data_IF_912266203628
#
_entry.id   IF_912266203628
#
_cell.length_a   1.000
_cell.length_b   1.000
_cell.length_c   1.000
_cell.angle_alpha   90.00
_cell.angle_beta   90.00
_cell.angle_gamma   90.00
#
_symmetry.space_group_name_H-M   'P 1'
#
loop_
_entity.id
_entity.type
_entity.pdbx_description
1 polymer ?
#
# COMPACT_ATOMS: atom_id res chain seq x y z
N UNK A 1 11.71 -1.28 17.66
CA UNK A 1 12.10 -0.23 17.44
C UNK A 1 13.30 -0.72 18.52
N UNK A 2 14.85 -0.11 18.35
CA UNK A 2 16.35 0.35 18.83
C UNK A 2 16.13 1.50 19.17
N UNK A 3 16.09 1.60 20.81
CA UNK A 3 16.01 3.42 21.25
C UNK A 3 17.72 3.49 21.76
N UNK A 4 18.74 2.22 21.45
CA UNK A 4 20.41 3.18 21.23
C UNK A 4 20.90 2.67 20.04
N UNK A 5 21.71 3.32 19.62
CA UNK A 5 22.68 2.85 18.75
C UNK A 5 24.23 3.60 18.98
N UNK A 6 24.74 3.20 18.00
CA UNK A 6 26.77 3.95 18.05
C UNK A 6 26.51 5.07 16.86
N UNK A 7 27.22 6.21 16.97
CA UNK A 7 27.42 7.02 16.14
C UNK A 7 28.94 7.54 16.21
N UNK A 8 29.84 7.15 15.38
CA UNK A 8 31.13 7.42 15.35
C UNK A 8 31.34 7.07 16.64
N UNK A 9 31.68 5.81 16.79
CA UNK A 9 31.96 5.55 18.29
C UNK A 9 31.04 5.71 19.60
N UNK A 10 30.55 6.56 19.40
CA UNK A 10 29.64 7.17 20.81
C UNK A 10 28.52 6.43 21.19
N UNK A 11 27.48 6.00 22.05
CA UNK A 11 26.60 5.36 22.53
C UNK A 11 25.65 6.64 22.18
N UNK A 12 24.72 6.50 21.40
CA UNK A 12 23.28 7.44 21.54
C UNK A 12 22.27 6.91 21.69
N UNK A 13 21.00 7.76 21.95
CA UNK A 13 19.94 7.09 22.07
C UNK A 13 18.87 7.83 21.12
N UNK A 14 17.89 7.20 20.70
CA UNK A 14 16.81 7.36 19.98
C UNK A 14 15.61 7.62 20.82
N UNK A 15 14.96 8.87 20.13
CA UNK A 15 14.10 9.39 21.76
C UNK A 15 13.07 10.11 19.90
N UNK A 16 11.36 9.86 20.39
CA UNK A 16 10.41 10.39 19.88
C UNK A 16 9.87 11.69 19.84
N UNK A 17 9.68 12.19 19.32
CA UNK A 17 9.28 13.73 19.46
C UNK A 17 7.66 13.66 18.26
N UNK A 18 6.71 13.51 18.98
CA UNK A 18 5.10 13.47 18.06
C UNK A 18 4.79 14.98 18.33
N UNK A 19 4.19 15.58 16.72
CA UNK A 19 3.94 16.70 16.85
C UNK A 19 2.57 16.69 18.35
N UNK A 20 2.31 16.00 18.08
CA UNK A 20 0.40 15.81 18.83
C UNK A 20 0.46 15.36 19.95
N UNK A 21 2.13 15.29 20.89
CA UNK A 21 2.24 15.15 22.36
C UNK A 21 1.95 16.35 23.09
N UNK A 22 1.05 15.66 24.27
CA UNK A 22 -0.08 17.22 24.83
C UNK A 22 -0.43 18.23 24.38
N UNK A 23 -1.28 17.52 23.02
CA UNK A 23 -2.10 18.14 22.55
C UNK A 23 -3.10 17.15 21.65
N UNK A 24 -3.40 16.00 22.80
CA UNK A 24 -4.34 14.78 21.98
C UNK A 24 -5.42 15.39 21.97
N UNK A 25 -6.05 16.87 22.58
CA UNK A 25 -7.80 17.01 23.23
C UNK A 25 -7.59 17.97 21.90
N UNK A 26 -6.60 18.23 21.23
CA UNK A 26 -6.82 19.41 20.97
C UNK A 26 -7.99 19.05 19.56
N UNK A 27 -7.50 17.62 18.79
CA UNK A 27 -8.20 17.18 17.92
C UNK A 27 -10.06 17.29 17.69
N UNK A 28 -10.40 17.25 19.24
CA UNK A 28 -11.75 17.35 19.59
C UNK A 28 -12.57 18.44 19.24
N UNK A 29 -11.90 19.53 19.00
CA UNK A 29 -12.46 21.08 18.71
C UNK A 29 -13.23 20.64 17.48
N UNK A 30 -12.26 20.08 16.51
CA UNK A 30 -12.35 19.50 14.84
C UNK A 30 -13.48 18.57 14.75
N UNK A 31 -13.82 17.69 15.77
CA UNK A 31 -14.59 16.32 15.64
C UNK A 31 -15.63 17.18 16.02
N UNK A 32 -16.18 18.33 17.10
CA UNK A 32 -17.14 18.82 17.18
C UNK A 32 -17.50 19.67 16.52
N UNK A 33 -17.11 19.87 15.47
CA UNK A 33 -17.59 21.22 14.35
C UNK A 33 -18.17 20.11 13.28
N UNK A 34 -17.08 18.73 13.30
CA UNK A 34 -17.65 18.05 11.81
C UNK A 34 -18.79 17.41 12.17
N UNK A 35 -19.45 17.67 13.86
CA UNK A 35 -20.48 16.63 14.27
C UNK A 35 -21.73 18.00 14.69
N UNK A 36 -21.10 18.94 14.46
CA UNK A 36 -22.34 20.05 14.80
C UNK A 36 -22.77 20.49 13.40
N UNK A 37 -24.12 20.08 12.89
CA UNK A 37 -25.01 20.45 11.83
C UNK A 37 -24.77 21.46 11.35
N UNK A 38 -24.87 22.77 12.50
CA UNK A 38 -24.89 24.33 12.10
C UNK A 38 -23.97 25.16 11.70
N UNK A 39 -22.81 24.08 11.96
CA UNK A 39 -21.17 24.91 11.52
C UNK A 39 -20.91 24.31 9.99
N UNK A 40 -21.06 22.89 9.81
CA UNK A 40 -20.49 22.18 8.65
C UNK A 40 -22.02 22.38 7.36
N UNK A 41 -21.58 23.41 6.69
CA UNK A 41 -22.68 23.59 5.90
C UNK A 41 -22.30 23.59 4.34
N UNK A 42 -20.57 23.43 4.05
CA UNK A 42 -20.05 23.83 3.08
C UNK A 42 -18.88 23.23 2.63
N UNK A 43 -18.20 22.64 1.42
CA UNK A 43 -17.05 22.56 1.24
C UNK A 43 -15.75 23.12 2.65
N UNK A 44 -15.77 24.43 2.18
CA UNK A 44 -15.04 25.94 2.82
C UNK A 44 -15.72 25.29 4.89
N UNK A 45 -16.57 25.36 5.27
CA UNK A 45 -16.72 25.21 6.70
C UNK A 45 -16.14 23.57 7.07
N UNK A 46 -16.33 22.77 6.23
CA UNK A 46 -15.78 21.84 6.60
C UNK A 46 -14.59 21.43 6.64
N UNK A 47 -13.55 22.11 5.58
CA UNK A 47 -12.35 22.51 5.24
C UNK A 47 -11.78 22.70 6.67
N UNK A 48 -12.61 24.16 6.99
CA UNK A 48 -11.84 25.05 8.33
C UNK A 48 -12.15 24.44 9.53
N UNK A 49 -13.42 22.84 9.89
CA UNK A 49 -13.33 22.08 10.64
C UNK A 49 -12.37 21.03 10.89
N UNK A 50 -11.48 20.89 9.89
CA UNK A 50 -10.56 19.40 9.91
C UNK A 50 -9.18 20.00 9.83
N UNK A 51 -9.41 21.29 9.71
CA UNK A 51 -7.83 22.28 9.85
C UNK A 51 -7.91 22.03 11.75
N UNK A 52 -8.82 21.86 12.33
CA UNK A 52 -8.34 21.72 13.87
C UNK A 52 -8.26 20.39 14.23
N UNK A 53 -7.96 19.66 13.30
CA UNK A 53 -7.75 18.10 13.55
C UNK A 53 -6.45 17.73 13.47
N UNK A 54 -5.11 17.66 14.73
CA UNK A 54 -3.71 17.67 14.54
C UNK A 54 -3.17 16.04 13.74
N UNK A 55 -3.76 14.60 13.80
CA UNK A 55 -3.60 14.01 13.59
C UNK A 55 -3.75 13.97 11.86
N UNK A 56 -2.76 13.49 11.10
CA UNK A 56 -2.51 13.71 9.67
C UNK A 56 -3.61 12.22 9.47
N UNK A 57 -4.47 12.94 9.02
CA UNK A 57 -5.63 12.31 7.79
C UNK A 57 -6.30 12.41 6.93
N UNK A 58 -6.49 12.22 6.04
CA UNK A 58 -7.52 11.98 5.01
C UNK A 58 -9.14 12.18 5.22
N UNK A 59 -9.54 13.65 5.03
CA UNK A 59 -10.96 13.64 5.50
C UNK A 59 -11.80 14.20 4.11
N UNK A 60 -13.14 13.71 3.61
CA UNK A 60 -13.70 13.48 2.39
C UNK A 60 -15.05 13.96 2.87
N UNK A 61 -15.33 15.02 2.08
CA UNK A 61 -16.77 15.62 2.41
C UNK A 61 -17.71 15.15 0.99
N UNK A 62 -19.01 14.85 1.36
CA UNK A 62 -19.80 14.91 0.21
C UNK A 62 -21.33 15.85 0.74
N UNK A 63 -22.12 16.49 0.16
CA UNK A 63 -23.25 16.84 0.08
C UNK A 63 -24.46 16.43 -1.40
N UNK A 64 -25.19 17.01 -1.58
CA UNK A 64 -26.07 16.81 -2.46
C UNK A 64 -25.62 17.51 -4.00
N UNK A 65 -24.37 18.60 -3.50
CA UNK A 65 -24.36 19.40 -4.89
C UNK A 65 -22.68 19.38 -4.72
N UNK A 66 -21.90 18.80 -3.94
CA UNK A 66 -20.35 19.11 -3.60
C UNK A 66 -19.62 18.16 -2.88
N UNK A 67 -18.09 18.20 -3.44
CA UNK A 67 -17.66 17.14 -2.85
C UNK A 67 -16.32 18.01 -2.29
N UNK A 68 -15.76 17.81 -1.20
CA UNK A 68 -14.31 18.12 -0.96
C UNK A 68 -12.97 17.05 -0.20
N UNK A 69 -11.94 17.36 -0.11
CA UNK A 69 -10.73 16.94 0.11
C UNK A 69 -10.22 17.70 1.18
N UNK A 70 -9.58 17.36 2.28
CA UNK A 70 -8.24 17.91 3.19
C UNK A 70 -7.73 17.09 3.66
N UNK A 71 -6.18 17.05 3.49
CA UNK A 71 -5.20 16.97 4.48
C UNK A 71 -4.84 17.00 5.67
N UNK A 72 -5.89 16.88 7.10
CA UNK A 72 -5.55 17.38 8.25
C UNK A 72 -3.79 16.91 8.76
N UNK A 73 -3.28 17.73 9.63
CA UNK A 73 -2.42 17.56 10.22
C UNK A 73 -1.40 18.94 11.12
N UNK A 74 -0.48 18.55 12.47
CA UNK A 74 0.18 19.52 12.44
C UNK A 74 1.24 18.89 11.98
N UNK A 75 1.71 19.35 11.28
CA UNK A 75 2.84 19.08 10.30
C UNK A 75 3.84 19.98 10.42
N UNK A 76 5.09 19.85 11.08
CA UNK A 76 5.91 20.75 11.52
C UNK A 76 6.66 21.10 10.88
N UNK A 77 6.82 22.73 10.21
CA UNK A 77 8.03 23.30 9.57
C UNK A 77 9.33 22.59 10.06
N UNK A 78 9.92 21.94 9.17
CA UNK A 78 11.23 21.69 9.51
C UNK A 78 12.50 22.38 9.50
N UNK A 79 13.37 22.47 10.55
CA UNK A 79 14.62 23.28 10.05
C UNK A 79 15.42 22.97 8.38
N UNK A 80 15.87 24.12 8.01
CA UNK A 80 16.45 23.86 6.74
C UNK A 80 17.70 22.84 6.46
N UNK A 81 17.82 22.07 5.79
CA UNK A 81 19.35 21.03 5.89
C UNK A 81 18.39 20.30 6.38
N UNK A 82 17.24 19.78 6.70
CA UNK A 82 17.15 18.87 7.57
C UNK A 82 16.92 17.58 6.65
N UNK A 83 17.25 16.81 6.42
CA UNK A 83 16.66 15.50 5.57
C UNK A 83 15.48 14.86 6.69
N UNK A 84 14.77 14.32 6.16
CA UNK A 84 13.46 13.85 6.73
C UNK A 84 13.36 12.18 6.70
N UNK A 85 14.32 11.99 5.55
CA UNK A 85 14.27 10.23 5.86
C UNK A 85 15.17 9.35 6.87
N UNK A 86 15.72 10.54 7.82
CA UNK A 86 16.90 9.72 9.30
C UNK A 86 16.41 10.68 10.00
N UNK A 87 16.62 9.89 11.14
CA UNK A 87 16.87 10.64 12.61
C UNK A 87 17.59 11.71 12.59
N UNK A 88 17.01 12.99 13.01
CA UNK A 88 17.79 14.23 13.60
C UNK A 88 18.80 13.89 15.03
N UNK A 89 19.62 14.84 14.87
CA UNK A 89 20.44 15.17 16.08
C UNK A 89 19.68 16.10 17.16
N UNK A 90 19.28 15.73 18.40
CA UNK A 90 18.64 16.58 19.60
C UNK A 90 19.64 17.93 19.87
N UNK A 91 19.71 18.46 18.89
CA UNK A 91 19.97 19.96 18.96
C UNK A 91 19.34 21.18 17.94
N UNK A 92 19.48 22.82 18.87
CA UNK A 92 18.70 23.47 18.67
C UNK A 92 18.61 23.58 16.78
N UNK A 93 19.51 23.39 16.76
CA UNK A 93 19.84 23.72 14.91
C UNK A 93 18.93 22.84 14.25
N UNK A 94 18.43 22.04 14.46
CA UNK A 94 17.81 20.98 13.69
C UNK A 94 16.50 20.69 14.44
N UNK A 95 15.92 21.15 15.09
CA UNK A 95 14.83 21.15 15.73
C UNK A 95 13.62 21.55 14.98
N UNK A 96 12.75 21.22 15.07
CA UNK A 96 11.25 22.38 14.30
C UNK A 96 11.65 23.85 14.74
N UNK A 97 11.23 24.71 13.58
CA UNK A 97 11.33 26.24 13.60
C UNK A 97 10.25 26.47 14.77
N UNK A 98 10.72 27.25 15.51
CA UNK A 98 9.73 28.08 16.43
C UNK A 98 9.56 27.04 17.60
N UNK A 99 10.13 25.51 17.72
CA UNK A 99 9.48 24.84 18.74
C UNK A 99 10.27 25.33 20.16
N UNK A 100 8.81 24.94 20.97
CA UNK A 100 8.90 25.67 22.38
C UNK A 100 8.57 24.23 23.44
N UNK A 101 9.64 23.34 23.80
CA UNK A 101 9.43 22.09 25.00
C UNK A 101 8.61 22.23 25.51
N UNK A 102 8.41 23.72 26.24
CA UNK A 102 7.27 23.60 28.01
C UNK A 102 5.90 23.58 27.30
N UNK A 103 5.63 23.73 25.47
CA UNK A 103 3.79 23.55 25.53
C UNK A 103 3.96 22.54 23.78
N UNK A 104 5.05 22.17 23.96
CA UNK A 104 5.29 21.59 22.79
C UNK A 104 4.70 21.64 21.39
N UNK A 105 4.93 23.13 20.96
CA UNK A 105 4.34 24.31 19.80
C UNK A 105 5.27 23.92 18.60
N UNK A 106 4.77 24.30 17.23
CA UNK A 106 6.21 24.65 16.73
C UNK A 106 5.51 25.65 15.54
N UNK A 107 6.08 25.70 14.46
CA UNK A 107 5.43 26.34 13.08
C UNK A 107 4.82 25.02 12.56
N UNK A 108 4.23 25.09 11.94
CA UNK A 108 3.24 24.07 11.42
C UNK A 108 2.97 24.13 9.93
N UNK A 109 2.75 23.53 9.15
CA UNK A 109 2.54 23.41 7.36
C UNK A 109 1.15 24.56 7.64
N UNK A 110 1.04 25.43 7.00
CA UNK A 110 0.14 26.76 6.91
C UNK A 110 -1.27 25.81 5.92
N UNK A 111 -2.40 26.48 6.19
CA UNK A 111 -3.48 25.27 5.44
C UNK A 111 -3.32 25.45 4.07
N UNK A 112 -2.97 26.63 3.40
CA UNK A 112 -3.11 26.49 2.00
C UNK A 112 -1.56 25.55 1.61
N UNK A 113 -1.12 25.00 2.40
CA UNK A 113 0.00 23.87 1.60
C UNK A 113 -0.40 22.59 2.13
N UNK A 114 -1.61 22.23 2.40
CA UNK A 114 -1.98 21.28 3.15
C UNK A 114 -2.73 20.55 1.73
N UNK A 115 -2.69 19.34 1.36
CA UNK A 115 -3.17 18.67 -0.16
C UNK A 115 -5.17 18.90 0.22
N UNK A 116 -5.70 19.23 -0.79
CA UNK A 116 -7.07 19.65 -0.52
C UNK A 116 -7.60 20.22 -1.98
N UNK A 117 -8.81 20.02 -2.38
CA UNK A 117 -9.64 20.38 -3.10
C UNK A 117 -11.60 20.26 -2.80
N UNK A 118 -11.99 21.09 -3.75
CA UNK A 118 -13.32 21.11 -4.15
C UNK A 118 -13.88 20.74 -5.45
N UNK A 119 -15.02 20.02 -5.55
CA UNK A 119 -15.77 19.57 -6.88
C UNK A 119 -14.20 19.08 -7.70
N UNK A 120 -13.27 17.99 -7.19
CA UNK A 120 -12.88 17.12 -8.02
C UNK A 120 -13.49 15.94 -8.61
N UNK A 121 -13.73 15.83 -10.14
CA UNK A 121 -14.81 14.45 -10.55
C UNK A 121 -15.15 13.33 -9.65
N UNK A 122 -13.80 13.13 -8.89
CA UNK A 122 -13.94 11.68 -7.95
C UNK A 122 -12.60 11.46 -6.70
N UNK A 123 -12.99 11.10 -6.01
CA UNK A 123 -11.76 10.84 -4.74
C UNK A 123 -11.77 9.51 -4.44
N UNK A 124 -10.62 8.69 -4.30
CA UNK A 124 -9.87 7.52 -4.23
C UNK A 124 -9.18 7.59 -3.25
N UNK A 125 -9.11 6.53 -2.23
CA UNK A 125 -8.29 6.75 -0.93
C UNK A 125 -8.22 5.37 -0.35
N UNK A 126 -6.94 4.65 -0.58
CA UNK A 126 -6.42 3.38 0.15
C UNK A 126 -5.26 3.95 0.90
N UNK A 127 -4.75 4.81 1.59
CA UNK A 127 -3.63 5.35 2.34
C UNK A 127 -2.66 5.69 1.65
N UNK A 128 -2.56 5.60 -0.12
CA UNK A 128 -1.91 6.31 -1.21
C UNK A 128 -1.55 7.66 -0.87
N UNK A 129 -0.55 8.53 -1.81
CA UNK A 129 -0.04 9.65 -1.62
C UNK A 129 -1.18 10.40 -1.74
N UNK A 130 -1.10 11.38 -1.46
CA UNK A 130 -2.15 12.84 -0.51
C UNK A 130 -2.17 13.52 -2.36
N UNK A 131 -1.15 14.11 -2.68
CA UNK A 131 -1.24 14.60 -3.76
C UNK A 131 -0.28 14.66 -4.88
N UNK A 132 -0.05 15.18 -5.97
CA UNK A 132 1.09 15.47 -6.82
C UNK A 132 2.09 16.51 -5.81
N UNK A 133 3.35 16.20 -5.87
CA UNK A 133 4.18 16.97 -5.11
C UNK A 133 4.02 17.41 -4.19
N UNK A 134 3.72 17.06 -3.37
CA UNK A 134 3.51 16.47 -1.84
C UNK A 134 4.56 15.38 -1.44
N UNK A 135 5.59 15.70 0.00
CA UNK A 135 6.14 14.39 0.43
C UNK A 135 5.26 13.32 1.34
N UNK A 136 5.63 12.34 1.31
CA UNK A 136 5.20 11.15 2.34
C UNK A 136 6.28 10.39 2.91
N UNK A 137 5.95 9.54 4.10
CA UNK A 137 7.03 9.17 4.70
C UNK A 137 7.07 7.85 4.18
N UNK A 138 6.28 6.83 3.76
CA UNK A 138 6.63 5.47 3.34
C UNK A 138 7.46 5.38 2.03
N UNK A 139 8.33 4.77 1.91
CA UNK A 139 9.32 4.42 0.47
C UNK A 139 8.12 3.63 -0.26
N UNK A 140 7.54 2.94 0.30
CA UNK A 140 6.50 2.08 -0.87
C UNK A 140 5.10 2.95 -1.41
N UNK A 141 4.99 4.06 -1.41
CA UNK A 141 4.79 5.05 -2.41
C UNK A 141 4.85 5.66 -3.49
N UNK A 142 4.18 4.63 -4.88
CA UNK A 142 4.93 4.69 -5.84
C UNK A 142 3.83 4.74 -6.72
N UNK A 143 4.40 4.93 -7.84
CA UNK A 143 3.30 4.63 -9.29
C UNK A 143 2.19 3.29 -9.27
N UNK A 144 3.35 2.55 -8.37
CA UNK A 144 2.24 0.92 -8.66
C UNK A 144 1.75 1.40 -6.89
N UNK A 145 0.47 1.30 -6.56
CA UNK A 145 -0.16 1.19 -5.42
C UNK A 145 -1.39 0.95 -5.06
N UNK A 146 -1.79 -0.13 -3.83
CA UNK A 146 -2.90 -1.09 -3.35
C UNK A 146 -4.06 0.17 -4.04
N UNK A 147 -3.86 1.89 -4.00
CA UNK A 147 -5.04 2.69 -4.36
C UNK A 147 -5.26 2.39 -5.63
N UNK A 148 -4.40 2.33 -6.74
CA UNK A 148 -4.51 1.67 -8.05
C UNK A 148 -5.99 1.05 -8.31
N UNK A 149 -6.39 -0.60 -7.55
CA UNK A 149 -7.19 -1.08 -7.45
C UNK A 149 -8.43 -0.50 -7.80
N UNK A 150 -8.16 0.68 -6.87
CA UNK A 150 -10.28 1.21 -6.45
C UNK A 150 -9.88 1.91 -7.94
N UNK A 151 -9.06 3.02 -8.03
CA UNK A 151 -8.97 3.91 -8.95
C UNK A 151 -9.25 3.16 -10.46
N UNK A 152 -8.75 2.21 -10.92
CA UNK A 152 -9.25 1.79 -12.21
C UNK A 152 -10.39 1.29 -12.91
N UNK A 153 -11.61 1.06 -11.33
CA UNK A 153 -12.36 0.30 -11.37
C UNK A 153 -13.32 2.31 -11.29
N UNK A 154 -13.10 3.01 -10.63
CA UNK A 154 -14.08 4.11 -10.16
C UNK A 154 -13.92 5.01 -11.11
N UNK A 155 -12.71 5.56 -11.87
CA UNK A 155 -12.34 5.83 -12.94
C UNK A 155 -13.45 5.11 -14.08
N UNK A 156 -13.20 4.14 -14.51
CA UNK A 156 -13.93 3.79 -15.60
C UNK A 156 -16.15 4.23 -15.37
N UNK A 157 -16.38 3.51 -14.15
CA UNK A 157 -17.23 3.70 -13.89
C UNK A 157 -17.32 5.72 -13.88
N UNK A 158 -16.79 6.39 -13.52
CA UNK A 158 -17.46 7.69 -13.97
C UNK A 158 -17.34 7.86 -15.45
N UNK A 159 -16.34 7.99 -15.73
CA UNK A 159 -16.34 7.98 -17.24
C UNK A 159 -17.26 7.11 -18.06
N UNK A 160 -18.25 6.27 -17.52
CA UNK A 160 -19.27 5.90 -18.46
C UNK A 160 -20.49 6.51 -17.60
N UNK A 161 -20.39 7.37 -16.88
CA UNK A 161 -21.94 8.08 -16.09
C UNK A 161 -22.31 7.13 -15.63
N UNK A 162 -23.69 7.59 -14.38
CA UNK A 162 -24.40 7.40 -14.11
C UNK A 162 -24.21 6.29 -12.56
N UNK A 163 -23.08 6.69 -11.99
CA UNK A 163 -22.25 5.84 -10.83
C UNK A 163 -23.97 5.57 -9.87
N UNK A 164 -23.92 4.09 -9.33
CA UNK A 164 -24.99 4.34 -8.46
C UNK A 164 -24.12 3.80 -6.97
N UNK A 165 -24.55 3.77 -6.16
CA UNK A 165 -24.38 3.06 -4.89
C UNK A 165 -23.99 1.65 -5.13
N UNK A 166 -24.91 0.54 -5.84
CA UNK A 166 -24.08 -0.50 -6.09
C UNK A 166 -23.24 -0.42 -6.97
N UNK A 167 -23.59 0.48 -8.22
CA UNK A 167 -21.82 -0.17 -8.49
C UNK A 167 -20.71 0.28 -7.97
N UNK A 168 -20.36 1.48 -7.36
CA UNK A 168 -19.34 1.45 -6.16
C UNK A 168 -19.02 0.59 -5.22
N UNK A 169 -20.32 0.45 -4.97
CA UNK A 169 -19.88 -1.23 -3.63
C UNK A 169 -19.30 -2.19 -4.41
N UNK A 170 -19.82 -2.45 -6.19
CA UNK A 170 -19.37 -3.60 -6.71
C UNK A 170 -17.84 -3.52 -7.57
N UNK A 171 -17.57 -2.18 -7.32
CA UNK A 171 -16.02 -1.60 -7.82
C UNK A 171 -15.02 -2.44 -6.62
N UNK A 172 -16.04 -2.10 -5.40
CA UNK A 172 -14.61 -1.89 -4.32
C UNK A 172 -14.30 -3.06 -3.87
N UNK A 173 -15.59 -4.13 -4.08
CA UNK A 173 -15.76 -5.58 -4.27
C UNK A 173 -14.90 -6.09 -4.77
N UNK A 174 -15.03 -5.74 -5.99
CA UNK A 174 -13.88 -6.43 -6.95
C UNK A 174 -12.35 -5.39 -6.92
N UNK A 175 -12.21 -5.33 -6.49
CA UNK A 175 -10.55 -4.51 -5.99
C UNK A 175 -10.51 -5.15 -4.47
N UNK A 176 -11.37 -5.49 -3.56
CA UNK A 176 -10.86 -6.19 -2.70
C UNK A 176 -10.38 -7.84 -2.35
N UNK A 177 -10.31 -7.94 -4.13
CA UNK A 177 -10.64 -9.68 -4.01
C UNK A 177 -8.98 -9.19 -5.09
N UNK A 178 -8.67 -8.29 -6.02
CA UNK A 178 -7.40 -8.27 -6.77
C UNK A 178 -6.10 -8.55 -6.08
N UNK A 179 -4.72 -9.18 -6.63
CA UNK A 179 -3.98 -9.16 -5.83
C UNK A 179 -2.95 -8.11 -7.03
N UNK A 180 -2.38 -7.04 -6.56
CA UNK A 180 -1.78 -5.73 -6.86
C UNK A 180 -0.73 -5.95 -7.72
N UNK A 181 0.50 -6.98 -7.60
CA UNK A 181 1.24 -7.97 -8.24
C UNK A 181 0.95 -8.21 -9.82
N UNK A 182 0.11 -9.07 -9.05
CA UNK A 182 -0.49 -9.67 -10.25
C UNK A 182 -1.40 -8.74 -11.67
N UNK A 183 -1.96 -7.37 -11.20
CA UNK A 183 -2.87 -6.51 -11.87
C UNK A 183 -1.85 -5.75 -12.19
N UNK A 184 -0.81 -4.84 -11.60
CA UNK A 184 -0.27 -4.07 -12.34
C UNK A 184 1.04 -4.31 -12.66
N UNK A 185 2.04 -5.38 -12.16
CA UNK A 185 3.13 -5.84 -12.50
C UNK A 185 3.79 -6.80 -12.89
N UNK A 186 2.73 -8.00 -13.20
CA UNK A 186 2.66 -9.21 -13.53
C UNK A 186 2.97 -9.07 -15.22
N UNK A 187 1.82 -7.88 -15.82
CA UNK A 187 1.67 -8.19 -17.42
C UNK A 187 3.03 -7.78 -17.92
N UNK A 188 3.84 -6.81 -17.41
CA UNK A 188 5.18 -6.09 -17.38
C UNK A 188 6.49 -7.55 -17.60
N UNK A 189 6.27 -7.90 -16.24
CA UNK A 189 7.14 -8.91 -16.58
C UNK A 189 7.04 -10.36 -17.06
N UNK A 190 5.99 -10.36 -17.31
CA UNK A 190 5.47 -11.60 -18.98
C UNK A 190 6.12 -11.17 -20.25
N UNK A 191 6.09 -9.96 -20.46
CA UNK A 191 6.42 -9.13 -21.67
C UNK A 191 7.93 -9.12 -21.89
N UNK A 192 8.75 -9.14 -20.88
CA UNK A 192 9.89 -9.54 -20.51
C UNK A 192 10.40 -10.53 -20.69
N UNK A 193 9.98 -12.14 -20.01
CA UNK A 193 10.22 -13.24 -20.73
C UNK A 193 9.57 -13.42 -21.98
N UNK A 194 8.07 -12.97 -22.33
CA UNK A 194 7.75 -13.47 -23.69
C UNK A 194 8.53 -12.77 -25.07
N UNK A 195 9.53 -11.72 -24.95
CA UNK A 195 10.56 -11.02 -25.47
C UNK A 195 11.20 -12.12 -26.57
N UNK A 196 11.25 -14.00 -26.43
CA UNK A 196 11.46 -14.40 -27.01
C UNK A 196 10.66 -15.82 -26.22
N UNK A 197 10.78 -16.92 -26.96
CA UNK A 197 10.22 -18.52 -26.72
C UNK A 197 10.38 -18.95 -25.88
N UNK A 198 9.93 -18.97 -24.73
CA UNK A 198 10.45 -20.05 -23.65
C UNK A 198 10.68 -21.32 -24.12
N UNK A 199 11.71 -21.74 -23.92
CA UNK A 199 12.11 -22.89 -23.99
C UNK A 199 12.12 -23.97 -22.86
N UNK A 200 11.99 -23.68 -21.42
CA UNK A 200 11.85 -24.55 -20.63
C UNK A 200 10.71 -24.68 -20.27
N UNK A 201 10.18 -25.97 -20.31
CA UNK A 201 9.20 -26.45 -20.22
C UNK A 201 8.44 -26.06 -18.72
N UNK A 202 9.17 -26.39 -17.87
CA UNK A 202 8.82 -25.92 -16.22
C UNK A 202 8.03 -24.28 -16.49
N UNK A 203 9.04 -23.67 -17.11
CA UNK A 203 8.80 -22.17 -16.99
C UNK A 203 7.90 -21.93 -18.16
N UNK A 204 7.67 -22.46 -19.09
CA UNK A 204 6.30 -22.14 -20.12
C UNK A 204 5.34 -22.16 -19.24
N UNK A 205 5.18 -23.68 -19.03
CA UNK A 205 3.80 -23.67 -18.10
C UNK A 205 3.70 -22.90 -17.21
N UNK A 206 4.58 -21.93 -16.35
CA UNK A 206 3.87 -21.35 -15.42
C UNK A 206 3.79 -20.03 -15.54
N UNK A 207 4.43 -19.67 -16.65
CA UNK A 207 3.80 -18.57 -17.39
C UNK A 207 2.70 -18.41 -18.34
N UNK A 208 2.16 -19.72 -18.59
CA UNK A 208 0.55 -20.39 -18.90
C UNK A 208 -0.25 -19.80 -18.01
N UNK A 209 0.18 -20.32 -16.85
CA UNK A 209 -0.99 -20.06 -15.86
C UNK A 209 -1.27 -18.72 -15.36
N UNK A 210 0.17 -17.95 -15.20
CA UNK A 210 0.23 -16.46 -14.95
C UNK A 210 -0.31 -16.06 -15.77
N UNK A 211 -0.58 -15.85 -16.86
CA UNK A 211 -1.35 -15.39 -18.20
C UNK A 211 -2.86 -15.73 -18.18
N UNK A 212 -2.99 -16.78 -17.95
CA UNK A 212 -4.16 -17.16 -18.07
C UNK A 212 -4.61 -16.48 -16.63
N UNK A 213 -4.50 -16.32 -15.43
CA UNK A 213 -5.07 -15.87 -13.85
C UNK A 213 -5.09 -13.99 -14.36
N UNK A 214 -3.93 -13.61 -14.84
CA UNK A 214 -4.07 -12.30 -15.28
C UNK A 214 -5.15 -11.85 -16.14
N UNK A 215 -5.43 -12.92 -17.58
CA UNK A 215 -6.86 -13.05 -18.73
C UNK A 215 -8.18 -12.88 -17.89
N UNK A 216 -8.13 -13.79 -16.49
CA UNK A 216 -9.08 -13.73 -15.85
C UNK A 216 -9.57 -12.54 -15.08
N UNK A 217 -8.83 -11.41 -14.77
CA UNK A 217 -8.78 -10.96 -14.05
C UNK A 217 -7.79 -10.34 -12.55
N UNK A 218 -6.70 -11.54 -12.66
CA UNK A 218 -5.83 -11.00 -11.47
C UNK A 218 -6.20 -11.31 -9.93
N UNK A 219 -7.33 -12.10 -10.07
CA UNK A 219 -8.36 -11.98 -8.64
C UNK A 219 -7.88 -13.33 -7.78
N UNK A 220 -8.26 -13.28 -6.46
CA UNK A 220 -7.77 -14.33 -5.59
C UNK A 220 -9.54 -14.93 -5.02
N UNK A 221 -10.35 -15.50 -5.69
CA UNK A 221 -11.40 -16.36 -6.31
C UNK A 221 -11.64 -17.29 -5.72
N UNK A 222 -12.36 -17.71 -4.79
CA UNK A 222 -12.47 -19.30 -4.66
C UNK A 222 -13.77 -19.73 -5.83
N UNK A 223 -13.26 -21.20 -5.99
CA UNK A 223 -13.94 -21.84 -7.35
C UNK A 223 -15.62 -21.97 -7.46
N UNK A 224 -16.56 -21.52 -6.20
CA UNK A 224 -17.51 -21.30 -5.63
C UNK A 224 -17.66 -20.28 -4.21
N UNK A 225 -18.85 -20.04 -3.94
CA UNK A 225 -18.42 -19.34 -2.86
C UNK A 225 -18.87 -20.14 -1.56
N UNK A 226 -17.64 -20.12 -0.84
CA UNK A 226 -17.83 -21.06 0.54
C UNK A 226 -16.55 -22.59 0.29
N UNK A 227 -16.06 -23.00 -0.98
CA UNK A 227 -15.27 -23.95 -1.66
C UNK A 227 -14.34 -24.05 -0.86
N UNK A 228 -13.51 -23.31 -0.34
CA UNK A 228 -12.29 -22.91 -0.06
C UNK A 228 -10.99 -23.67 -0.65
N UNK A 229 -11.25 -23.61 -2.00
CA UNK A 229 -10.55 -23.36 -2.78
C UNK A 229 -10.21 -22.48 -4.10
N UNK A 230 -9.13 -21.75 -4.18
CA UNK A 230 -9.05 -21.19 -5.30
C UNK A 230 -9.26 -21.20 -6.63
N UNK A 231 -9.74 -20.56 -7.73
CA UNK A 231 -9.94 -20.72 -9.02
C UNK A 231 -8.62 -20.63 -9.76
N UNK A 232 -7.73 -20.28 -9.07
CA UNK A 232 -6.39 -19.63 -9.83
C UNK A 232 -4.98 -20.11 -8.70
N UNK A 233 -5.42 -21.27 -7.94
CA UNK A 233 -4.53 -21.49 -7.14
C UNK A 233 -3.27 -22.01 -7.00
N UNK A 234 -3.10 -22.52 -8.57
CA UNK A 234 -1.60 -22.78 -8.92
C UNK A 234 -0.71 -21.27 -9.48
N UNK A 235 -1.46 -20.48 -10.36
CA UNK A 235 -0.88 -18.99 -10.16
C UNK A 235 -0.39 -18.37 -9.35
N UNK A 236 -1.84 -18.19 -8.10
CA UNK A 236 -1.66 -17.34 -6.94
C UNK A 236 0.05 -18.14 -6.55
N UNK A 237 -0.19 -19.44 -5.74
CA UNK A 237 1.01 -20.04 -5.30
C UNK A 237 2.09 -19.75 -6.06
N UNK A 238 2.30 -19.79 -7.76
CA UNK A 238 3.74 -19.20 -8.23
C UNK A 238 4.01 -18.03 -7.61
N UNK A 239 3.38 -17.53 -8.05
CA UNK A 239 3.39 -15.79 -7.93
C UNK A 239 4.07 -15.29 -6.32
N UNK A 240 3.45 -16.01 -5.32
CA UNK A 240 3.59 -15.46 -3.97
C UNK A 240 5.07 -16.49 -3.59
N UNK A 241 5.23 -17.73 -4.30
CA UNK A 241 6.85 -18.80 -3.79
C UNK A 241 7.57 -17.41 -4.98
N UNK A 242 7.11 -16.88 -6.15
CA UNK A 242 8.33 -16.04 -7.18
C UNK A 242 8.58 -14.67 -6.38
N UNK A 243 7.60 -14.02 -5.97
CA UNK A 243 7.92 -12.30 -5.96
C UNK A 243 9.25 -12.13 -5.07
N UNK A 244 8.91 -12.46 -3.58
CA UNK A 244 10.52 -12.79 -2.90
C UNK A 244 11.67 -12.79 -3.74
N UNK A 245 11.66 -14.01 -4.81
CA UNK A 245 13.01 -14.78 -5.24
C UNK A 245 13.10 -13.46 -6.67
N UNK A 246 12.29 -12.93 -7.24
CA UNK A 246 12.37 -12.00 -8.67
C UNK A 246 12.87 -11.22 -7.56
N UNK A 247 12.17 -10.02 -6.64
CA UNK A 247 13.07 -8.87 -6.08
C UNK A 247 14.07 -9.28 -5.86
N UNK A 248 14.65 -9.70 -5.06
CA UNK A 248 16.00 -10.42 -4.65
C UNK A 248 17.19 -10.75 -5.58
N UNK A 249 16.41 -11.41 -7.07
CA UNK A 249 17.64 -11.52 -8.19
C UNK A 249 17.65 -10.45 -8.97
N UNK A 250 16.56 -9.50 -9.05
CA UNK A 250 16.56 -8.38 -9.69
C UNK A 250 17.50 -6.93 -8.79
N UNK A 251 17.45 -6.96 -7.42
CA UNK A 251 18.04 -5.83 -7.18
C UNK A 251 19.70 -6.26 -6.20
N UNK A 252 19.68 -7.34 -5.65
CA UNK A 252 20.85 -7.57 -4.88
C UNK A 252 21.43 -7.72 -5.33
N UNK A 253 22.09 -8.38 -6.95
CA UNK A 253 23.08 -7.87 -7.33
C UNK A 253 23.57 -6.30 -7.47
N UNK A 254 22.92 -6.00 -7.45
CA UNK A 254 23.41 -4.35 -8.05
C UNK A 254 23.23 -3.47 -6.64
N UNK A 255 22.65 -3.72 -5.64
CA UNK A 255 22.49 -3.26 -4.49
C UNK A 255 23.83 -3.53 -3.52
N UNK A 256 24.27 -4.77 -3.67
CA UNK A 256 25.18 -5.82 -2.55
C UNK A 256 23.54 -6.09 -1.10
N UNK A 257 24.62 -7.16 -0.94
CA UNK A 257 23.80 -7.63 0.67
C UNK A 257 23.50 -6.61 1.99
N UNK A 258 24.10 -5.96 2.02
CA UNK A 258 24.49 -5.31 3.00
C UNK A 258 22.99 -3.98 2.95
N UNK A 259 22.83 -3.29 1.98
CA UNK A 259 22.53 -2.64 1.81
C UNK A 259 20.71 -2.94 1.41
N UNK A 260 20.92 -4.14 0.55
CA UNK A 260 19.46 -4.68 0.12
C UNK A 260 18.48 -4.83 1.34
N UNK A 261 19.63 -5.65 2.02
CA UNK A 261 19.17 -6.08 3.39
C UNK A 261 18.26 -5.05 4.41
N UNK A 262 18.89 -3.76 4.48
CA UNK A 262 18.68 -2.39 5.43
C UNK A 262 17.40 -2.06 4.53
N UNK A 263 17.44 -2.03 2.81
CA UNK A 263 16.20 -1.46 2.50
C UNK A 263 15.29 -2.65 3.00
N UNK A 264 15.46 -4.00 2.87
CA UNK A 264 14.55 -5.14 3.41
C UNK A 264 13.71 -5.06 4.28
N UNK A 265 14.66 -4.51 5.46
CA UNK A 265 14.55 -4.39 6.93
C UNK A 265 13.26 -3.36 7.42
N UNK A 266 13.51 -1.93 6.28
CA UNK A 266 12.72 -0.86 6.28
C UNK A 266 11.62 -0.89 5.37
N UNK A 267 11.38 -1.38 4.59
CA UNK A 267 10.42 -1.79 3.28
C UNK A 267 10.61 -2.96 3.39
N UNK A 268 9.99 -3.76 3.65
CA UNK A 268 9.23 -5.39 2.96
C UNK A 268 9.15 -5.93 1.69
N UNK A 269 9.56 -6.69 0.60
CA UNK A 269 9.67 -6.81 -0.46
C UNK A 269 8.36 -7.01 -0.78
N UNK A 270 7.25 -7.83 0.01
CA UNK A 270 5.93 -8.26 -0.54
C UNK A 270 5.28 -8.26 0.87
N UNK A 271 3.84 -7.77 1.07
CA UNK A 271 2.92 -8.29 1.63
C UNK A 271 1.66 -9.47 1.33
N UNK A 272 1.73 -10.27 1.02
CA UNK A 272 0.68 -11.18 0.43
C UNK A 272 -0.35 -11.12 1.55
N UNK A 273 -1.49 -11.66 1.02
CA UNK A 273 -2.40 -12.00 2.41
C UNK A 273 -2.49 -12.90 3.40
N UNK A 274 -1.54 -13.58 3.79
CA UNK A 274 -1.27 -14.39 4.38
C UNK A 274 0.31 -13.78 5.84
N UNK A 275 0.18 -12.54 5.13
CA UNK A 275 1.27 -11.78 5.91
C UNK A 275 1.08 -11.75 7.26
N UNK A 276 1.72 -11.44 8.23
CA UNK A 276 1.40 -10.71 9.45
C UNK A 276 1.79 -9.70 9.38
N UNK A 277 0.52 -9.19 10.37
CA UNK A 277 0.47 -7.38 10.80
C UNK A 277 0.90 -7.31 11.98
N UNK A 278 2.60 -7.21 12.32
CA UNK A 278 2.99 -6.48 13.72
C UNK A 278 1.75 -7.55 15.04
N UNK A 279 1.05 -7.27 16.02
CA UNK A 279 0.31 -7.23 17.09
C UNK A 279 -0.75 -8.19 16.60
N UNK A 280 -1.34 -8.01 15.40
CA UNK A 280 -2.57 -8.63 15.06
C UNK A 280 -1.70 -10.05 14.20
N UNK A 281 -1.12 -10.19 13.72
CA UNK A 281 -0.58 -11.60 13.37
C UNK A 281 -0.85 -11.70 11.95
N UNK A 282 -0.71 -13.27 11.82
CA UNK A 282 -1.53 -13.51 9.91
C UNK A 282 -2.97 -13.45 10.39
N UNK A 283 -3.59 -13.57 8.95
CA UNK A 283 -5.06 -13.35 8.96
C UNK A 283 -5.96 -12.39 8.92
N UNK A 284 -5.32 -11.50 8.93
CA UNK A 284 -5.64 -10.04 9.37
C UNK A 284 -6.80 -9.40 8.29
N UNK A 285 -6.34 -9.66 6.74
CA UNK A 285 -7.03 -9.51 5.54
C UNK A 285 -6.47 -7.95 4.70
N UNK A 286 -6.09 -6.99 5.88
CA UNK A 286 -5.06 -5.70 4.89
C UNK A 286 -4.35 -6.92 4.41
N UNK A 287 -3.69 -6.13 3.22
CA UNK A 287 -2.77 -6.56 2.10
C UNK A 287 -1.94 -5.74 1.06
N UNK A 288 -0.84 -5.80 0.41
CA UNK A 288 -0.32 -4.90 -0.46
C UNK A 288 -0.33 -3.36 -0.20
N UNK A 289 -0.12 -2.77 1.38
CA UNK A 289 0.06 -1.77 1.44
C UNK A 289 1.62 -1.44 1.62
N UNK A 290 2.46 -2.36 2.23
CA UNK A 290 3.92 -2.54 1.74
C UNK A 290 4.73 -3.27 0.95
N UNK A 291 5.52 -3.09 0.15
CA UNK A 291 5.84 -3.74 -0.95
C UNK A 291 7.02 -2.88 -2.39
N UNK A 292 7.57 -3.68 -2.96
CA UNK A 292 8.53 -3.13 -3.80
C UNK A 292 7.86 -3.13 -4.99
N UNK A 293 6.60 -3.23 -5.21
CA UNK A 293 5.41 -3.19 -6.71
C UNK A 293 6.43 -2.15 -7.75
N UNK A 294 6.23 -0.82 -6.85
CA UNK A 294 6.97 0.18 -7.91
C UNK A 294 7.99 0.35 -8.25
N UNK A 295 8.91 -0.14 -6.96
CA UNK A 295 10.54 -0.44 -7.54
C UNK A 295 10.29 -1.62 -8.85
N UNK A 296 9.72 -2.53 -8.70
CA UNK A 296 10.17 -4.01 -9.93
C UNK A 296 8.88 -2.76 -11.44
N UNK A 297 8.05 -2.22 -11.44
CA UNK A 297 7.11 -2.16 -12.35
C UNK A 297 8.57 -0.70 -13.22
N UNK A 298 9.16 -0.17 -12.34
CA UNK A 298 9.22 1.07 -13.22
C UNK A 298 11.03 0.66 -13.30
N UNK A 299 12.30 -0.62 -12.97
CA UNK A 299 13.02 -1.17 -13.23
C UNK A 299 12.70 -2.12 -14.43
N UNK A 300 11.55 -2.83 -14.70
CA UNK A 300 11.19 -3.40 -15.68
C UNK A 300 10.55 -2.90 -16.91
N UNK A 301 10.25 -1.59 -16.80
CA UNK A 301 9.20 -1.11 -17.75
C UNK A 301 11.03 -0.16 -18.37
N UNK A 302 12.22 0.44 -17.85
CA UNK A 302 13.24 0.62 -18.37
C UNK A 302 13.74 -0.17 -19.08
N UNK A 303 13.91 -1.76 -18.31
CA UNK A 303 14.53 -2.70 -18.98
C UNK A 303 13.84 -2.95 -20.39
N UNK A 304 12.98 -2.16 -20.49
CA UNK A 304 11.99 -2.45 -21.33
C UNK A 304 11.51 -1.29 -22.46
N UNK A 305 12.72 -0.41 -22.30
CA UNK A 305 12.95 0.70 -23.21
C UNK A 305 11.56 1.40 -22.75
N UNK A 306 10.81 1.44 -22.21
CA UNK A 306 9.65 2.24 -21.84
C UNK A 306 10.26 4.26 -21.18
N UNK A 307 9.54 4.99 -21.62
CA UNK A 307 9.78 5.87 -20.32
C UNK A 307 9.15 5.91 -19.16
N UNK A 308 10.12 6.09 -18.22
CA UNK A 308 9.68 5.94 -16.76
C UNK A 308 9.97 7.37 -15.85
N UNK A 309 9.11 8.29 -15.53
CA UNK A 309 9.56 9.28 -14.74
C UNK A 309 9.55 8.75 -13.26
N UNK A 310 10.61 9.67 -13.18
CA UNK A 310 10.94 9.22 -11.55
C UNK A 310 11.91 8.10 -11.69
N UNK A 311 12.38 7.56 -12.67
CA UNK A 311 12.85 6.03 -12.45
C UNK A 311 14.22 5.91 -11.32
N UNK A 312 14.34 4.83 -11.72
CA UNK A 312 15.75 4.35 -10.53
C UNK A 312 16.75 5.19 -10.65
N UNK A 313 17.71 5.12 -10.25
CA UNK A 313 19.28 5.62 -10.37
C UNK A 313 19.97 4.95 -11.56
N UNK A 314 19.59 3.68 -11.47
CA UNK A 314 20.30 2.53 -12.60
C UNK A 314 19.29 1.51 -12.77
N UNK A 315 19.59 0.75 -13.82
CA UNK A 315 18.66 -0.12 -14.36
C UNK A 315 19.50 -1.73 -13.23
N UNK A 316 18.44 -2.60 -12.88
CA UNK A 316 18.84 -3.52 -11.85
C UNK A 316 18.61 -4.79 -12.45
N UNK A 317 17.73 -5.38 -12.83
CA UNK A 317 17.26 -6.67 -13.52
C UNK A 317 18.17 -6.75 -15.26
N UNK A 318 18.64 -7.84 -14.54
CA UNK A 318 20.30 -8.08 -15.73
C UNK A 318 20.84 -6.92 -15.88
N UNK A 319 21.35 -6.12 -14.91
CA UNK A 319 22.37 -4.71 -14.82
C UNK A 319 21.65 -3.96 -16.22
N UNK A 320 20.60 -4.08 -16.93
CA UNK A 320 19.10 -3.30 -17.52
C UNK A 320 19.98 -3.62 -18.92
N UNK A 321 20.24 -4.93 -19.49
CA UNK A 321 19.81 -5.83 -20.65
C UNK A 321 18.45 -6.90 -20.49
N UNK A 322 17.81 -6.38 -21.40
CA UNK A 322 16.81 -7.01 -21.59
C UNK A 322 16.49 -8.73 -21.85
N UNK A 323 17.29 -9.16 -22.45
CA UNK A 323 18.13 -10.61 -22.62
C UNK A 323 18.37 -11.28 -20.88
N UNK A 324 19.73 -10.32 -20.25
CA UNK A 324 19.64 -11.28 -18.81
C UNK A 324 18.69 -11.23 -17.69
N UNK A 325 18.05 -9.53 -18.02
CA UNK A 325 16.59 -9.16 -17.17
C UNK A 325 15.63 -10.80 -17.17
N UNK A 326 15.66 -10.86 -18.45
CA UNK A 326 14.24 -12.45 -19.03
C UNK A 326 15.07 -13.71 -18.61
N UNK A 327 16.76 -13.73 -18.85
CA UNK A 327 17.04 -14.96 -18.05
C UNK A 327 17.23 -14.77 -16.51
N UNK A 328 17.04 -14.03 -15.60
CA UNK A 328 17.22 -13.81 -14.08
C UNK A 328 15.39 -13.94 -13.74
N UNK A 329 14.94 -13.27 -14.43
CA UNK A 329 13.19 -13.90 -14.70
C UNK A 329 12.42 -15.47 -14.26
N UNK A 330 13.24 -16.44 -15.40
CA UNK A 330 13.06 -17.61 -16.37
C UNK A 330 13.42 -18.44 -14.84
N UNK A 331 14.77 -18.24 -14.76
CA UNK A 331 15.41 -18.50 -13.08
C UNK A 331 14.63 -19.03 -12.35
N UNK A 332 14.60 -17.86 -11.59
CA UNK A 332 13.59 -17.27 -10.17
C UNK A 332 12.20 -18.30 -10.66
N UNK A 333 11.55 -18.15 -12.01
CA UNK A 333 9.93 -18.17 -11.77
C UNK A 333 9.83 -19.94 -12.04
N UNK A 334 11.09 -20.68 -12.76
CA UNK A 334 11.31 -21.83 -12.77
C UNK A 334 11.26 -22.61 -10.97
N UNK A 335 12.41 -21.80 -10.22
CA UNK A 335 12.70 -21.92 -8.78
C UNK A 335 11.28 -22.15 -8.19
N UNK A 336 10.47 -20.67 -8.28
CA UNK A 336 9.08 -20.07 -7.99
C UNK A 336 7.86 -21.67 -8.08
N UNK A 337 7.95 -22.07 -9.12
CA UNK A 337 7.25 -23.07 -10.07
C UNK A 337 7.04 -24.70 -9.20
N UNK A 338 8.28 -24.84 -8.76
CA UNK A 338 9.10 -26.09 -8.13
C UNK A 338 8.66 -26.16 -6.75
N UNK A 339 8.21 -25.36 -5.90
CA UNK A 339 7.86 -25.19 -5.02
C UNK A 339 6.40 -25.52 -4.18
N UNK A 340 6.44 -26.53 -3.58
CA UNK A 340 4.86 -27.14 -2.91
C UNK A 340 4.16 -26.24 -2.13
N UNK A 341 2.93 -26.54 -2.30
CA UNK A 341 1.84 -25.51 -1.83
C UNK A 341 2.20 -25.61 0.13
N UNK A 342 2.87 -27.02 0.74
CA UNK A 342 3.44 -26.68 1.81
C UNK A 342 5.01 -26.13 2.27
N UNK A 343 5.80 -25.59 1.07
CA UNK A 343 6.83 -24.72 1.29
C UNK A 343 6.29 -23.16 1.24
N UNK A 344 5.32 -22.97 0.55
CA UNK A 344 4.77 -21.50 -0.05
C UNK A 344 3.91 -21.15 1.63
N UNK A 345 2.87 -22.52 1.63
CA UNK A 345 2.29 -22.35 2.94
C UNK A 345 2.44 -23.14 3.82
N UNK A 346 3.32 -23.21 4.87
CA UNK A 346 4.02 -24.21 6.12
C UNK A 346 3.15 -24.21 7.08
N UNK A 347 1.86 -23.51 7.05
CA UNK A 347 1.00 -23.01 8.09
C UNK A 347 1.01 -22.55 9.88
N UNK A 348 0.18 -22.58 10.23
CA UNK A 348 0.31 -22.03 11.24
C UNK A 348 -0.79 -22.47 12.80
N UNK A 349 -1.25 -21.95 13.78
CA UNK A 349 -2.44 -22.43 14.79
C UNK A 349 -3.60 -22.55 14.28
N UNK A 350 -3.64 -21.77 13.38
CA UNK A 350 -4.91 -22.05 12.22
C UNK A 350 -4.85 -22.66 11.43
N UNK A 351 -4.15 -23.18 10.49
CA UNK A 351 -4.10 -23.45 9.44
C UNK A 351 -3.03 -24.66 9.09
N UNK A 352 -3.63 -26.11 8.70
CA UNK A 352 -2.35 -26.82 8.09
C UNK A 352 -1.77 -26.61 6.96
N UNK A 353 0.12 -27.13 7.02
CA UNK A 353 0.83 -26.52 6.00
C UNK A 353 -0.07 -27.22 4.67
N UNK A 354 0.09 -26.70 3.77
CA UNK A 354 -0.01 -26.14 2.20
C UNK A 354 -1.54 -25.78 1.99
N UNK A 355 -2.52 -25.61 3.24
CA UNK A 355 -3.81 -24.97 3.30
C UNK A 355 -3.76 -23.57 2.37
N UNK A 356 -3.91 -23.31 0.96
CA UNK A 356 -3.60 -21.52 0.76
C UNK A 356 -4.28 -20.98 0.98
N UNK A 357 -6.19 -21.58 0.99
CA UNK A 357 -7.19 -20.39 1.19
C UNK A 357 -7.13 -20.35 2.60
N UNK A 358 -6.48 -21.41 3.34
CA UNK A 358 -6.95 -20.84 5.05
C UNK A 358 -5.72 -19.56 5.29
N UNK A 359 -4.48 -20.09 4.89
CA UNK A 359 -3.48 -19.08 5.06
C UNK A 359 -4.23 -17.93 4.91
N UNK A 360 -4.75 -17.21 3.43
CA UNK A 360 -5.33 -16.21 3.37
C UNK A 360 -6.22 -15.70 4.05
N UNK A 361 -7.21 -16.51 4.73
CA UNK A 361 -8.25 -16.59 5.06
C UNK A 361 -8.08 -15.23 6.51
N UNK A 362 -9.54 -14.89 6.69
CA UNK A 362 -9.66 -13.94 7.85
C UNK A 362 -9.97 -14.46 8.97
N UNK A 363 -9.36 -14.59 10.42
CA UNK A 363 -9.84 -14.93 11.49
C UNK A 363 -9.83 -13.66 12.41
N UNK A 364 -11.21 -13.97 12.97
CA UNK A 364 -11.75 -12.56 13.66
C UNK A 364 -11.34 -12.72 15.20
N UNK A 365 -10.09 -12.42 15.52
CA UNK A 365 -9.81 -12.17 16.54
C UNK A 365 -11.34 -12.08 18.13
N UNK A 366 -11.06 -13.04 19.18
CA UNK A 366 -12.38 -13.02 19.45
C UNK A 366 -12.05 -12.06 21.21
N UNK A 367 -13.45 -11.67 21.08
CA UNK A 367 -13.52 -10.52 22.35
C UNK A 367 -14.68 -11.19 22.97
N UNK A 368 -14.00 -11.75 23.82
CA UNK A 368 -15.21 -12.45 24.87
C UNK A 368 -15.31 -13.99 24.79
N UNK A 369 -16.82 -14.36 25.01
CA UNK A 369 -17.03 -15.46 24.39
C UNK A 369 -17.90 -15.89 23.24
N UNK A 370 -17.85 -14.94 22.24
CA UNK A 370 -18.36 -15.02 20.62
C UNK A 370 -17.09 -15.32 19.76
N UNK A 371 -17.24 -16.58 19.14
CA UNK A 371 -16.27 -16.89 18.09
C UNK A 371 -16.76 -16.64 16.97
N UNK A 372 -16.25 -16.21 15.76
CA UNK A 372 -16.36 -16.26 14.36
C UNK A 372 -15.84 -17.15 13.45
N UNK A 373 -16.44 -17.88 12.59
CA UNK A 373 -15.40 -18.85 11.27
C UNK A 373 -14.92 -17.75 10.95
N UNK A 374 -14.08 -18.58 9.85
CA UNK A 374 -13.04 -17.89 8.70
C UNK A 374 -13.86 -17.38 8.23
N UNK A 375 -13.53 -15.97 7.08
CA UNK A 375 -13.81 -15.72 6.01
C UNK A 375 -12.67 -15.85 5.16
N UNK A 376 -13.65 -16.36 3.72
CA UNK A 376 -12.43 -15.93 2.44
C UNK A 376 -11.56 -14.71 2.52
N UNK A 377 -10.29 -14.49 2.48
CA UNK A 377 -10.08 -12.88 2.44
C UNK A 377 -10.35 -11.55 1.11
N UNK A 378 -10.17 -11.11 1.65
CA UNK A 378 -10.71 -9.66 1.47
C UNK A 378 -10.05 -8.52 1.80
N UNK A 379 -9.37 -7.69 0.89
CA UNK A 379 -8.63 -6.73 1.05
C UNK A 379 -9.55 -5.54 1.42
N UNK A 380 -10.34 -5.55 2.22
CA UNK A 380 -11.56 -5.08 2.94
C UNK A 380 -11.95 -3.96 4.22
N UNK A 381 -12.20 -3.17 4.66
CA UNK A 381 -12.21 -2.29 5.47
C UNK A 381 -13.09 -3.49 6.32
N UNK A 382 -12.82 -2.83 8.03
CA UNK A 382 -13.66 -3.47 8.92
C UNK A 382 -15.32 -3.01 8.98
N UNK A 383 -15.63 -1.89 7.98
CA UNK A 383 -16.82 -1.58 8.39
C UNK A 383 -17.05 -0.41 7.23
N UNK A 384 -18.21 -0.28 6.80
CA UNK A 384 -18.34 0.37 5.37
C UNK A 384 -19.78 0.89 5.47
N UNK A 385 -20.07 2.28 5.00
CA UNK A 385 -20.96 2.86 4.81
C UNK A 385 -21.15 3.39 2.90
N UNK A 386 -22.41 3.27 2.58
CA UNK A 386 -22.74 3.76 1.05
C UNK A 386 -23.51 4.72 0.80
N UNK A 387 -23.64 6.09 0.84
CA UNK A 387 -24.51 6.93 1.58
C UNK A 387 -24.43 7.73 -0.18
N UNK A 388 -26.00 8.42 0.16
CA UNK A 388 -25.89 9.02 -1.54
C UNK A 388 -26.93 10.25 -0.84
N UNK A 389 -26.44 11.82 -1.17
CA UNK A 389 -26.90 12.74 -0.58
C UNK A 389 -28.00 13.38 -1.68
N UNK A 390 -29.22 13.05 -1.56
CA UNK A 390 -30.04 13.80 -2.78
C UNK A 390 -30.88 15.13 -2.34
N UNK A 391 -30.44 16.02 -1.10
CA UNK A 391 -30.79 17.40 -0.86
C UNK A 391 -29.97 17.86 -0.14
N UNK A 392 -29.52 19.39 0.06
CA UNK A 392 -29.12 20.30 0.98
C UNK A 392 -30.50 20.46 2.20
N UNK A 393 -29.30 20.49 2.85
CA UNK A 393 -30.17 20.89 4.60
C UNK A 393 -29.76 22.74 4.40
#
# INVERSE_FOLDING_TARGET
MEYRATAGGKKVAYTTLRSSFLHEADSIIGFQMLNDPDYVKSPQTFQSAVQHINYTFNWFYADSTHTAYYNSGDNPVRATGVDAEFPVWAQAAYEWRNWNPATNTADYTAASAHPNSVDQDYYISWNNKQAKDYTTASWGDGSVHRGNLLEDRVKKLVAAGGVTRASLVKAMADAALADLRAEDVLPKLLRVINSSTVTDTTAAAAVGKLSAWVTAGAKRTETSAGSKAYANADAIRILDAWWPLLVKAEFEPGLGSDLFTAFTSNLPTDEPPSSAHGPTGAHAGSSFQYGWWSYVDKDIRAVLGEPVQGGLEKSYCGSGSLSACRDTLISTLKEAAGKTAAQVYPGDDQCSAGDQWCADSIVQRTLGGIKHGKITWQNRPTYQQVVEYTSHR
#
